data_IF_948442377114
#
_entry.id   IF_948442377114
#
_cell.length_a   1.000
_cell.length_b   1.000
_cell.length_c   1.000
_cell.angle_alpha   90.00
_cell.angle_beta   90.00
_cell.angle_gamma   90.00
#
_symmetry.space_group_name_H-M   'P 1'
#
loop_
_entity.id
_entity.type
_entity.pdbx_description
1 polymer ?
#
# COMPACT_ATOMS: atom_id res chain seq x y z
N UNK A 1 -9.44 18.66 -10.99
CA UNK A 1 -8.09 18.53 -10.70
C UNK A 1 -7.96 17.07 -9.76
N UNK A 2 -8.70 17.34 -9.10
CA UNK A 2 -9.67 16.11 -7.64
C UNK A 2 -9.14 14.42 -8.50
N UNK A 3 -9.53 14.43 -9.63
CA UNK A 3 -9.90 12.81 -10.03
C UNK A 3 -8.95 12.63 -10.91
N UNK A 4 -8.08 13.15 -11.39
CA UNK A 4 -6.66 12.96 -12.68
C UNK A 4 -5.81 12.36 -11.58
N UNK A 5 -5.90 11.72 -10.51
CA UNK A 5 -4.74 10.93 -9.42
C UNK A 5 -5.39 10.39 -8.82
N UNK A 6 -6.37 9.23 -9.20
CA UNK A 6 -7.03 8.33 -8.04
C UNK A 6 -6.64 6.95 -9.17
N UNK A 7 -5.76 6.44 -9.38
CA UNK A 7 -5.38 5.41 -9.94
C UNK A 7 -5.44 4.70 -8.64
N UNK A 8 -6.75 3.44 -8.98
CA UNK A 8 -7.09 2.28 -8.05
C UNK A 8 -5.46 1.46 -8.17
N UNK A 9 -5.36 1.71 -6.18
CA UNK A 9 -3.80 0.73 -6.06
C UNK A 9 -4.00 -0.46 -6.81
N UNK A 10 -3.28 -1.36 -7.46
CA UNK A 10 -3.26 -2.44 -7.78
C UNK A 10 -3.05 -3.41 -6.63
N UNK A 11 -4.49 -3.46 -5.92
CA UNK A 11 -4.91 -4.29 -4.99
C UNK A 11 -4.15 -6.07 -5.27
N UNK A 12 -4.16 -6.54 -6.51
CA UNK A 12 -2.99 -7.93 -6.73
C UNK A 12 -2.27 -8.14 -6.10
N UNK A 13 -1.77 -6.91 -7.20
CA UNK A 13 0.08 -7.08 -6.94
C UNK A 13 0.54 -6.65 -5.45
N UNK A 14 -0.16 -5.87 -4.63
CA UNK A 14 0.43 -5.84 -2.97
C UNK A 14 0.01 -6.99 -2.22
N UNK A 15 -0.79 -7.63 -3.08
CA UNK A 15 -1.52 -8.99 -2.12
C UNK A 15 -0.54 -10.02 -2.31
N UNK A 16 0.12 -10.19 -3.81
CA UNK A 16 1.10 -10.48 -3.77
C UNK A 16 2.52 -10.75 -3.60
N UNK A 17 2.96 -9.51 -3.53
CA UNK A 17 3.82 -8.58 -3.12
C UNK A 17 4.02 -9.58 -1.06
N UNK A 18 2.82 -9.24 -1.08
CA UNK A 18 2.60 -9.61 0.70
C UNK A 18 2.54 -10.67 0.86
N UNK A 19 1.94 -12.07 0.20
CA UNK A 19 2.41 -13.26 0.22
C UNK A 19 3.94 -13.52 0.08
N UNK A 20 4.53 -13.13 -1.10
CA UNK A 20 5.60 -13.13 -1.06
C UNK A 20 6.94 -12.92 0.03
N UNK A 21 6.46 -11.80 0.52
CA UNK A 21 7.44 -11.22 1.74
C UNK A 21 7.40 -12.16 2.78
N UNK A 22 6.42 -13.08 3.02
CA UNK A 22 6.06 -13.73 4.43
C UNK A 22 5.80 -15.33 3.82
N UNK A 23 6.06 -15.73 2.63
CA UNK A 23 5.92 -16.96 2.35
C UNK A 23 4.70 -17.53 2.30
N UNK A 24 3.75 -17.06 2.19
CA UNK A 24 2.25 -17.89 2.29
C UNK A 24 1.49 -17.56 0.88
N UNK A 25 0.74 -18.72 0.66
CA UNK A 25 0.13 -18.28 -0.85
C UNK A 25 -0.96 -17.32 -0.88
N UNK A 26 -1.57 -17.32 0.45
CA UNK A 26 -3.00 -16.53 -0.12
C UNK A 26 -3.38 -15.30 0.61
N UNK A 27 -3.56 -14.37 0.72
CA UNK A 27 -4.10 -12.98 1.68
C UNK A 27 -5.76 -13.45 1.60
N UNK A 28 -6.31 -13.65 2.68
CA UNK A 28 -7.48 -14.01 2.91
C UNK A 28 -8.34 -12.74 3.10
N UNK A 29 -7.82 -11.59 3.61
CA UNK A 29 -8.86 -10.37 4.06
C UNK A 29 -7.79 -9.06 3.65
N UNK A 30 -8.73 -7.94 2.76
CA UNK A 30 -7.56 -6.72 2.70
C UNK A 30 -8.52 -5.72 2.82
N UNK A 31 -8.29 -4.46 3.51
CA UNK A 31 -9.09 -3.54 4.02
C UNK A 31 -8.32 -2.35 3.69
N UNK A 32 -8.52 -1.49 3.22
CA UNK A 32 -7.95 0.06 3.86
C UNK A 32 -8.22 0.19 5.07
N UNK A 33 -7.37 0.65 5.99
CA UNK A 33 -7.25 1.33 7.49
C UNK A 33 -7.22 2.63 7.24
N UNK A 34 -6.35 3.26 6.11
CA UNK A 34 -6.12 5.41 6.56
C UNK A 34 -5.83 5.33 5.63
N UNK A 35 -5.79 6.58 5.43
CA UNK A 35 -5.29 7.64 3.97
C UNK A 35 -4.65 8.86 5.08
N UNK A 36 -3.27 8.59 4.59
CA UNK A 36 -2.46 9.56 5.12
C UNK A 36 -2.27 10.71 3.83
N UNK A 37 -1.96 12.16 4.27
CA UNK A 37 -1.08 12.86 3.15
C UNK A 37 -0.53 12.50 2.21
N UNK A 38 0.51 11.41 2.38
CA UNK A 38 1.83 10.94 1.95
C UNK A 38 1.48 9.18 1.42
N UNK A 39 0.68 8.28 2.02
CA UNK A 39 0.58 7.19 1.97
C UNK A 39 -0.70 6.46 2.42
N UNK A 40 -1.35 5.67 1.58
CA UNK A 40 -2.52 4.89 1.97
C UNK A 40 -1.77 3.29 3.00
N UNK A 41 -2.74 3.34 3.99
CA UNK A 41 -2.23 1.80 4.71
C UNK A 41 -3.59 1.26 4.22
N UNK A 42 -2.99 -0.15 4.41
CA UNK A 42 -3.70 -1.36 3.84
C UNK A 42 -3.46 -2.58 5.23
N UNK A 43 -4.51 -3.29 6.03
CA UNK A 43 -4.64 -4.05 6.59
C UNK A 43 -4.96 -5.57 5.84
N UNK A 44 -4.05 -6.21 5.81
CA UNK A 44 -3.99 -7.58 5.12
C UNK A 44 -4.04 -9.14 6.65
N UNK A 45 -4.82 -9.75 6.00
CA UNK A 45 -4.52 -11.25 6.94
C UNK A 45 -4.48 -12.22 5.87
N UNK A 46 -3.51 -13.07 6.06
CA UNK A 46 -2.82 -14.39 5.72
C UNK A 46 -3.48 -15.68 6.06
N UNK A 47 -3.00 -16.67 5.26
CA UNK A 47 -4.09 -17.52 5.56
C UNK A 47 -3.55 -18.29 6.80
N UNK A 48 -2.15 -18.08 7.11
CA UNK A 48 -1.51 -18.49 8.37
C UNK A 48 -1.86 -18.09 9.53
N UNK A 49 -2.72 -16.77 9.29
CA UNK A 49 -2.89 -15.54 10.54
C UNK A 49 -2.48 -14.99 11.00
N UNK A 50 -1.17 -14.61 9.59
CA UNK A 50 -0.04 -13.24 9.84
C UNK A 50 -0.64 -12.22 9.64
N UNK A 51 -0.89 -11.06 10.06
CA UNK A 51 -1.29 -9.55 10.07
C UNK A 51 -0.14 -8.72 9.24
N UNK A 52 -0.50 -8.30 8.12
CA UNK A 52 0.87 -7.16 7.71
C UNK A 52 -0.23 -6.06 7.14
N UNK A 53 0.73 -4.63 7.64
CA UNK A 53 0.55 -3.35 7.13
C UNK A 53 1.10 -3.03 6.16
N UNK A 54 0.36 -2.76 4.61
CA UNK A 54 0.99 -2.16 3.86
C UNK A 54 1.01 -0.62 3.65
N UNK A 55 1.73 -0.06 3.50
CA UNK A 55 2.02 1.12 2.98
C UNK A 55 2.20 1.58 1.76
N UNK A 56 1.14 2.13 1.20
CA UNK A 56 1.45 2.57 -0.25
C UNK A 56 1.56 3.84 -0.34
N UNK A 57 2.94 4.63 -0.98
CA UNK A 57 2.82 6.02 -1.27
C UNK A 57 1.73 6.78 -1.88
N UNK A 58 1.29 7.78 -1.56
CA UNK A 58 0.47 8.95 -2.64
C UNK A 58 1.22 8.98 -3.30
N UNK A 59 0.52 9.16 -5.01
CA UNK A 59 1.28 9.39 -5.85
C UNK A 59 1.98 11.03 -5.80
N UNK A 60 1.41 12.02 -4.90
CA UNK A 60 1.71 13.06 -4.48
C UNK A 60 3.21 13.20 -3.63
N UNK A 61 3.07 11.82 -3.04
CA UNK A 61 4.47 11.70 -2.15
C UNK A 61 5.41 11.36 -3.17
N UNK A 62 5.89 12.14 -4.13
CA UNK A 62 7.07 12.49 -4.89
C UNK A 62 8.57 11.52 -4.35
N UNK A 63 9.06 11.45 -5.41
CA UNK A 63 10.18 11.26 -5.22
C UNK A 63 10.93 11.99 -6.73
N UNK A 64 11.14 13.48 -7.04
CA UNK A 64 12.06 14.06 -8.05
C UNK A 64 12.37 15.34 -8.06
N UNK A 65 13.03 16.05 -6.79
CA UNK A 65 13.93 16.70 -6.42
C UNK A 65 14.66 16.63 -5.15
N UNK A 66 15.49 17.03 -4.80
CA UNK A 66 16.07 16.99 -3.61
C UNK A 66 15.64 18.10 -3.12
N UNK A 67 14.76 18.11 -1.71
CA UNK A 67 14.58 19.29 -1.00
C UNK A 67 15.50 19.39 0.10
N UNK A 68 16.28 20.02 -0.01
CA UNK A 68 16.90 20.83 1.29
C UNK A 68 16.09 21.78 1.86
N UNK A 69 16.20 21.67 3.10
CA UNK A 69 14.93 21.93 4.07
C UNK A 69 15.96 23.78 4.65
N UNK A 70 16.08 24.62 4.58
CA UNK A 70 16.45 25.96 5.42
C UNK A 70 15.47 25.84 6.55
#
# INVERSE_FOLDING_TARGET
>A
QLEARYRRPDVLSLQQAACQAVGVSKCISFKKIGDGNYNKAYHLNMEDGQKIIAKVPNHNADPRALTTAS
#
